data_IF_782592503420
#
_entry.id   IF_782592503420
#
_cell.length_a   1.000
_cell.length_b   1.000
_cell.length_c   1.000
_cell.angle_alpha   90.00
_cell.angle_beta   90.00
_cell.angle_gamma   90.00
#
_symmetry.space_group_name_H-M   'P 1'
#
loop_
_entity.id
_entity.type
_entity.pdbx_description
1 polymer ?
#
# COMPACT_ATOMS: atom_id res chain seq x y z
N UNK A 1 15.84 -38.04 53.40
CA UNK A 1 16.15 -38.24 51.81
C UNK A 1 15.04 -37.72 50.97
N UNK A 2 13.81 -37.97 51.81
CA UNK A 2 12.85 -37.56 50.63
C UNK A 2 12.58 -36.04 50.62
N UNK A 3 13.32 -34.82 51.18
CA UNK A 3 13.11 -33.56 51.39
C UNK A 3 13.93 -32.92 49.86
N UNK A 4 15.56 -33.67 49.88
CA UNK A 4 16.15 -33.30 48.79
C UNK A 4 15.51 -33.98 47.53
N UNK A 5 14.89 -34.88 47.51
CA UNK A 5 14.41 -35.07 45.79
C UNK A 5 13.26 -34.27 45.88
N UNK A 6 12.44 -33.78 46.62
CA UNK A 6 11.68 -32.28 46.13
C UNK A 6 12.56 -31.10 45.70
N UNK A 7 13.36 -30.74 46.13
CA UNK A 7 14.37 -29.67 46.11
C UNK A 7 14.90 -29.77 44.66
N UNK A 8 15.20 -30.78 44.70
CA UNK A 8 15.94 -31.54 42.83
C UNK A 8 14.85 -31.32 41.98
N UNK A 9 13.42 -31.73 42.29
CA UNK A 9 12.57 -31.44 41.38
C UNK A 9 12.05 -30.25 41.09
N UNK A 10 12.36 -29.39 42.06
CA UNK A 10 11.85 -28.01 42.38
C UNK A 10 12.58 -27.32 41.56
N UNK A 11 14.44 -27.40 41.46
CA UNK A 11 15.04 -26.78 40.92
C UNK A 11 14.87 -27.55 39.64
N UNK A 12 14.57 -28.67 39.06
CA UNK A 12 14.72 -29.34 37.48
C UNK A 12 13.99 -28.72 36.67
N UNK A 13 12.48 -28.34 37.83
CA UNK A 13 10.96 -27.76 36.90
C UNK A 13 11.30 -26.09 36.78
N UNK A 14 12.19 -25.73 37.76
CA UNK A 14 12.80 -24.32 37.67
C UNK A 14 13.75 -24.26 36.27
N UNK A 15 14.42 -24.67 35.72
CA UNK A 15 15.06 -25.17 34.85
C UNK A 15 14.39 -25.12 33.53
N UNK A 16 13.14 -25.94 33.36
CA UNK A 16 12.69 -26.01 32.30
C UNK A 16 11.67 -24.80 31.82
N UNK A 17 11.32 -24.19 32.80
CA UNK A 17 10.33 -22.53 32.68
C UNK A 17 11.22 -21.49 32.62
N UNK A 18 12.68 -21.51 32.47
CA UNK A 18 13.63 -20.76 31.59
C UNK A 18 14.17 -21.13 30.43
N UNK A 19 13.89 -22.05 29.79
CA UNK A 19 14.37 -22.10 28.69
C UNK A 19 13.58 -22.24 27.99
N UNK A 20 11.70 -21.49 27.75
CA UNK A 20 10.76 -21.40 27.28
C UNK A 20 10.47 -19.88 26.20
N UNK A 21 11.35 -19.08 26.80
CA UNK A 21 11.26 -17.56 25.64
C UNK A 21 12.91 -17.94 25.06
N UNK A 22 12.41 -18.50 23.57
CA UNK A 22 12.85 -18.24 22.08
C UNK A 22 12.56 -16.95 22.30
N UNK A 23 13.90 -16.22 22.27
CA UNK A 23 13.61 -14.74 21.74
C UNK A 23 13.44 -14.89 20.44
N UNK A 24 12.48 -14.16 19.79
CA UNK A 24 11.65 -14.13 18.17
C UNK A 24 13.31 -13.35 17.78
N UNK A 25 13.97 -14.18 17.08
CA UNK A 25 15.31 -14.19 16.34
C UNK A 25 14.93 -13.45 14.97
N UNK A 26 13.87 -13.10 15.02
CA UNK A 26 13.87 -12.22 13.44
C UNK A 26 14.39 -10.77 13.59
N UNK A 27 15.46 -10.53 12.76
CA UNK A 27 15.67 -9.70 12.29
C UNK A 27 14.57 -8.53 12.26
N UNK A 28 14.62 -7.22 12.84
CA UNK A 28 13.32 -6.47 12.33
C UNK A 28 13.26 -5.99 10.84
N UNK A 29 11.93 -5.33 10.19
CA UNK A 29 12.13 -5.12 8.92
C UNK A 29 13.07 -3.91 8.53
N UNK A 30 13.69 -3.80 7.52
CA UNK A 30 14.69 -2.58 7.25
C UNK A 30 15.14 -2.23 6.02
N UNK A 31 14.22 -2.94 4.77
CA UNK A 31 14.47 -2.81 3.71
C UNK A 31 13.26 -2.05 2.99
N UNK A 32 13.25 -0.52 2.74
CA UNK A 32 12.46 0.33 1.88
C UNK A 32 12.18 0.26 0.55
N UNK A 33 10.42 0.12 0.58
CA UNK A 33 10.08 0.20 -0.63
C UNK A 33 9.25 1.32 -1.13
N UNK A 34 9.78 1.92 -1.88
CA UNK A 34 9.19 3.39 -1.99
C UNK A 34 8.41 3.39 -3.63
N UNK A 35 8.07 4.29 -3.52
CA UNK A 35 7.47 4.81 -5.12
C UNK A 35 6.11 5.72 -5.57
N UNK A 36 6.03 6.08 -6.72
CA UNK A 36 5.29 7.17 -6.79
C UNK A 36 3.81 7.37 -8.00
N UNK A 37 3.20 7.86 -7.99
CA UNK A 37 2.01 8.04 -8.84
C UNK A 37 2.46 9.29 -9.37
N UNK A 38 2.32 8.85 -11.16
CA UNK A 38 2.08 10.32 -11.62
C UNK A 38 1.50 10.43 -13.13
N UNK A 39 1.41 11.50 -13.58
CA UNK A 39 0.42 11.66 -14.35
C UNK A 39 0.88 12.50 -15.92
N UNK A 40 1.25 12.09 -17.09
CA UNK A 40 2.46 13.07 -17.47
C UNK A 40 3.85 13.53 -17.30
N UNK A 41 4.48 12.60 -16.64
CA UNK A 41 5.43 12.72 -15.90
C UNK A 41 5.56 12.86 -14.62
N UNK A 42 4.45 14.15 -14.16
CA UNK A 42 3.86 14.80 -13.48
C UNK A 42 3.83 14.55 -11.58
N UNK A 43 3.81 14.93 -10.65
CA UNK A 43 3.29 14.24 -9.37
C UNK A 43 1.75 14.20 -9.74
N UNK A 44 1.39 12.82 -9.24
CA UNK A 44 -0.32 13.16 -9.03
C UNK A 44 -0.90 13.10 -7.78
N UNK A 45 -1.22 14.57 -7.29
CA UNK A 45 -2.34 14.60 -6.04
C UNK A 45 -3.40 13.55 -6.18
N UNK A 46 -3.31 13.57 -4.81
CA UNK A 46 -4.35 12.73 -4.25
C UNK A 46 -5.05 13.11 -3.06
N UNK A 47 -6.16 13.21 -2.79
CA UNK A 47 -6.69 13.66 -1.47
C UNK A 47 -6.50 12.55 -0.54
N UNK A 48 -5.71 13.53 0.61
CA UNK A 48 -5.12 12.82 1.49
C UNK A 48 -5.74 12.78 2.54
N UNK A 49 -7.23 13.19 2.30
CA UNK A 49 -8.10 12.81 4.15
C UNK A 49 -9.07 11.99 3.98
N UNK A 50 -8.64 10.73 3.77
CA UNK A 50 -9.47 9.41 3.65
C UNK A 50 -9.68 8.83 4.96
N UNK A 51 -10.75 9.50 5.53
CA UNK A 51 -10.90 8.90 7.08
C UNK A 51 -10.86 7.30 6.63
N UNK A 52 -11.53 6.60 5.35
CA UNK A 52 -11.87 5.55 4.78
C UNK A 52 -10.76 4.47 4.31
N UNK A 53 -9.60 4.68 4.45
CA UNK A 53 -8.79 3.93 3.63
C UNK A 53 -9.20 4.06 1.81
N UNK A 54 -9.24 5.06 1.39
CA UNK A 54 -9.20 5.63 -0.08
C UNK A 54 -8.10 5.90 -0.60
N UNK A 55 -7.33 6.13 0.73
CA UNK A 55 -5.63 5.64 0.46
C UNK A 55 -4.88 4.88 0.24
N UNK A 56 -5.54 3.60 0.65
CA UNK A 56 -4.95 2.08 0.36
C UNK A 56 -5.11 1.98 -0.85
N UNK A 57 -4.46 2.36 -2.03
CA UNK A 57 -5.20 1.81 -3.47
C UNK A 57 -3.99 0.66 -3.77
N UNK A 58 -3.45 0.52 -2.86
CA UNK A 58 -2.04 -0.70 -3.00
C UNK A 58 -1.75 -1.70 -2.11
N UNK A 59 -1.79 -2.75 -2.19
CA UNK A 59 -1.65 -3.73 -0.96
C UNK A 59 -0.12 -4.66 -1.65
N UNK A 60 0.45 -4.82 -0.50
CA UNK A 60 1.67 -5.98 -0.92
C UNK A 60 1.40 -7.30 -0.37
N UNK A 61 1.81 -8.73 -0.87
CA UNK A 61 1.57 -9.63 -0.20
C UNK A 61 3.00 -10.71 -0.19
N UNK A 62 3.58 -11.00 0.80
CA UNK A 62 4.55 -12.18 0.83
C UNK A 62 4.75 -13.46 1.06
N UNK A 63 4.73 -14.66 0.56
CA UNK A 63 4.63 -15.42 1.10
C UNK A 63 5.05 -16.31 1.73
N UNK A 64 4.75 -17.08 2.42
CA UNK A 64 4.89 -17.93 3.82
C UNK A 64 4.32 -17.24 5.14
N UNK A 65 3.90 -15.95 5.25
CA UNK A 65 3.92 -15.22 6.09
C UNK A 65 2.29 -15.32 6.31
N UNK A 66 1.70 -16.10 6.68
CA UNK A 66 0.53 -15.80 7.52
C UNK A 66 -0.68 -16.12 6.35
N UNK A 67 -1.77 -15.48 6.71
CA UNK A 67 -3.11 -15.56 5.57
C UNK A 67 -3.07 -14.89 4.66
N UNK A 68 -3.56 -14.96 3.36
CA UNK A 68 -3.86 -14.78 2.06
C UNK A 68 -4.07 -12.92 2.25
N UNK A 69 -4.17 -12.21 2.99
CA UNK A 69 -4.68 -11.02 2.97
C UNK A 69 -3.29 -10.02 3.03
N UNK A 70 -3.45 -9.08 1.94
CA UNK A 70 -2.39 -8.59 1.66
C UNK A 70 -2.72 -6.98 2.54
N UNK A 71 -1.43 -6.57 2.74
CA UNK A 71 -1.27 -5.13 3.65
C UNK A 71 -1.59 -4.15 2.92
N UNK A 72 -1.93 -3.14 3.12
CA UNK A 72 -1.99 -2.09 2.45
C UNK A 72 -0.74 -1.01 2.60
N UNK A 73 -0.58 -0.72 1.56
CA UNK A 73 0.58 0.70 1.26
C UNK A 73 -0.54 1.97 1.06
N UNK A 74 -0.72 2.80 2.28
CA UNK A 74 -1.17 4.06 2.11
C UNK A 74 -0.05 5.10 0.77
N UNK A 75 -0.99 5.78 0.13
CA UNK A 75 -0.44 6.80 -0.54
C UNK A 75 -0.30 8.21 -0.09
N UNK A 76 0.46 9.45 0.03
CA UNK A 76 0.32 10.73 0.58
C UNK A 76 -0.54 11.38 -0.21
N UNK A 77 -0.63 12.42 -0.09
CA UNK A 77 -1.23 13.39 -1.20
C UNK A 77 -0.68 13.65 -2.29
N UNK A 78 1.17 13.28 -1.83
CA UNK A 78 1.94 14.13 -3.30
C UNK A 78 2.40 12.88 -4.28
N UNK A 79 1.47 11.69 -3.88
CA UNK A 79 1.34 10.48 -4.48
C UNK A 79 2.34 9.31 -4.55
N UNK A 80 3.33 9.95 -3.25
CA UNK A 80 4.20 9.01 -2.83
C UNK A 80 4.07 8.03 -2.14
N UNK A 81 4.48 6.91 -2.29
CA UNK A 81 4.28 5.47 -1.28
C UNK A 81 5.38 4.78 -0.51
N UNK A 82 5.38 4.84 0.74
CA UNK A 82 6.51 3.84 1.09
C UNK A 82 5.98 2.50 2.26
N UNK A 83 6.94 1.40 2.57
CA UNK A 83 6.81 0.22 3.16
C UNK A 83 8.04 -0.19 3.82
N UNK A 84 8.23 -0.23 5.28
CA UNK A 84 9.43 -0.97 5.84
C UNK A 84 8.73 -2.45 5.20
N UNK A 85 9.49 -2.93 4.86
CA UNK A 85 9.52 -4.59 4.89
C UNK A 85 10.84 -5.10 4.88
N UNK A 86 10.85 -6.67 5.34
CA UNK A 86 11.90 -7.58 5.25
C UNK A 86 12.30 -7.76 4.15
N UNK A 87 13.52 -8.31 3.62
CA UNK A 87 14.20 -8.85 2.70
C UNK A 87 13.24 -9.80 2.28
N UNK A 88 13.41 -9.68 0.78
CA UNK A 88 12.50 -10.86 -0.15
C UNK A 88 11.14 -10.86 -1.19
N UNK A 89 10.27 -11.80 -1.92
CA UNK A 89 9.86 -11.37 -2.60
C UNK A 89 8.58 -10.29 -2.34
N UNK A 90 8.14 -10.05 -3.53
CA UNK A 90 6.69 -9.43 -2.71
C UNK A 90 5.95 -9.21 -4.24
N UNK A 91 4.76 -9.57 -3.83
CA UNK A 91 3.53 -9.22 -5.13
C UNK A 91 2.08 -8.03 -4.65
N UNK A 92 2.46 -7.07 -5.54
CA UNK A 92 2.04 -5.65 -5.37
C UNK A 92 0.75 -6.09 -6.07
N UNK A 93 -0.26 -5.60 -5.64
CA UNK A 93 -1.81 -5.29 -6.04
C UNK A 93 -2.58 -4.72 -5.98
N UNK A 94 -3.34 -4.03 -6.73
CA UNK A 94 -4.43 -3.16 -7.10
C UNK A 94 -5.42 -3.02 -6.21
N UNK A 95 -5.45 -3.01 -5.09
CA UNK A 95 -7.10 -2.87 -4.52
C UNK A 95 -8.57 -2.60 -5.59
N UNK A 96 -9.07 -3.49 -5.21
CA UNK A 96 -10.34 -3.16 -5.97
C UNK A 96 -11.32 -1.72 -5.58
N UNK A 97 -11.81 -0.89 -6.27
CA UNK A 97 -12.40 0.09 -6.13
C UNK A 97 -12.70 0.96 -7.40
N UNK A 98 -13.02 2.31 -6.77
CA UNK A 98 -14.09 3.28 -7.96
C UNK A 98 -12.52 4.10 -8.08
N UNK A 99 -12.04 4.19 -8.56
CA UNK A 99 -10.72 5.67 -8.45
C UNK A 99 -11.09 6.58 -9.58
N UNK A 100 -10.68 8.07 -9.66
CA UNK A 100 -11.22 8.48 -10.44
C UNK A 100 -10.64 9.13 -11.13
N UNK A 101 -9.38 7.73 -11.49
CA UNK A 101 -8.40 7.21 -12.47
C UNK A 101 -7.92 6.05 -13.39
N UNK A 102 -7.89 5.68 -14.08
CA UNK A 102 -7.33 4.59 -14.54
C UNK A 102 -5.42 4.59 -14.37
N UNK A 103 -5.30 3.25 -13.82
CA UNK A 103 -3.95 2.49 -13.99
C UNK A 103 -3.09 2.06 -15.27
N UNK A 104 -2.76 3.48 -15.61
CA UNK A 104 -1.93 3.60 -17.35
C UNK A 104 -0.57 2.54 -17.13
N UNK A 105 0.50 2.93 -16.17
CA UNK A 105 1.40 2.41 -15.90
C UNK A 105 1.71 1.07 -14.68
N UNK A 106 0.58 0.47 -15.12
CA UNK A 106 0.07 -0.73 -14.11
C UNK A 106 0.58 -1.83 -14.43
N UNK A 107 1.75 -2.84 -14.25
CA UNK A 107 1.16 -3.84 -15.08
C UNK A 107 0.14 -4.97 -15.78
N UNK A 108 -0.31 -5.48 -16.89
CA UNK A 108 -1.63 -5.87 -17.52
C UNK A 108 -1.20 -6.92 -17.88
N UNK A 109 -2.25 -8.41 -18.00
CA UNK A 109 -2.02 -9.46 -18.72
C UNK A 109 -2.83 -9.27 -20.03
N UNK A 110 -2.20 -10.08 -20.54
CA UNK A 110 -2.45 -10.80 -22.20
C UNK A 110 -3.82 -10.29 -22.57
N UNK A 111 -4.71 -9.86 -21.44
CA UNK A 111 -6.17 -9.82 -21.55
C UNK A 111 -6.35 -7.94 -21.68
N UNK A 112 -5.40 -7.33 -21.19
CA UNK A 112 -5.42 -6.04 -20.41
C UNK A 112 -6.23 -5.78 -19.12
N UNK A 113 -6.16 -6.15 -18.70
CA UNK A 113 -6.59 -6.42 -16.94
C UNK A 113 -5.23 -6.00 -16.07
N UNK A 114 -5.18 -5.74 -14.78
CA UNK A 114 -4.78 -5.12 -13.87
C UNK A 114 -4.50 -6.54 -13.85
N UNK A 115 -2.28 -6.78 -13.49
CA UNK A 115 -1.93 -7.93 -12.77
C UNK A 115 -1.30 -7.98 -11.77
N UNK A 116 -0.45 -8.68 -11.22
CA UNK A 116 0.50 -8.66 -10.56
C UNK A 116 1.47 -7.69 -10.37
N UNK A 117 2.11 -7.25 -10.12
CA UNK A 117 3.26 -6.57 -9.77
C UNK A 117 4.66 -7.50 -8.86
N UNK A 118 5.39 -8.20 -9.33
CA UNK A 118 6.42 -8.91 -8.28
C UNK A 118 7.74 -7.94 -8.47
N UNK A 119 7.79 -7.83 -7.33
CA UNK A 119 9.19 -6.90 -6.85
C UNK A 119 10.13 -7.97 -6.23
N UNK A 120 11.36 -7.66 -6.37
CA UNK A 120 12.96 -8.41 -5.03
C UNK A 120 13.12 -7.15 -4.52
N UNK A 121 13.75 -7.39 -3.18
CA UNK A 121 13.59 -6.60 -1.99
C UNK A 121 15.07 -7.52 -1.63
N UNK A 122 15.81 -6.37 -2.22
CA UNK A 122 17.41 -7.07 -1.58
C UNK A 122 18.28 -6.04 -1.08
N UNK A 123 17.31 -4.91 -0.21
CA UNK A 123 18.17 -3.42 0.11
C UNK A 123 17.00 -2.74 -0.55
N UNK A 124 17.00 -1.15 0.30
CA UNK A 124 15.82 -0.32 -0.55
C UNK A 124 15.88 -0.25 -2.06
N UNK A 125 14.18 -0.61 -2.33
CA UNK A 125 13.83 -0.56 -3.59
C UNK A 125 13.26 0.45 -3.89
N UNK A 126 13.88 1.65 -4.56
CA UNK A 126 13.00 2.11 -5.76
C UNK A 126 12.07 1.33 -6.97
N UNK A 127 10.56 1.47 -7.09
CA UNK A 127 10.31 0.94 -8.31
C UNK A 127 10.22 1.91 -9.21
N UNK A 128 10.23 1.99 -10.40
CA UNK A 128 9.51 3.05 -11.56
C UNK A 128 8.00 3.51 -10.79
N UNK A 129 8.32 5.01 -11.16
CA UNK A 129 6.90 6.10 -11.23
C UNK A 129 5.89 4.90 -12.38
N UNK A 130 4.71 5.20 -10.88
CA UNK A 130 3.46 4.76 -11.61
C UNK A 130 2.70 5.42 -12.55
N UNK A 131 2.25 5.08 -13.82
CA UNK A 131 1.64 6.53 -14.55
C UNK A 131 -0.09 5.84 -14.24
N UNK A 132 -0.48 7.22 -14.20
CA UNK A 132 -2.20 6.95 -13.84
C UNK A 132 -2.66 7.99 -15.30
N UNK A 133 -4.13 8.03 -15.42
CA UNK A 133 -4.53 8.95 -16.39
C UNK A 133 -6.09 9.36 -15.65
N UNK A 134 -6.11 10.30 -15.11
CA UNK A 134 -7.40 10.85 -14.32
C UNK A 134 -8.78 11.02 -15.69
N UNK A 135 -9.78 11.01 -15.33
CA UNK A 135 -10.87 11.01 -16.16
C UNK A 135 -11.34 12.32 -16.35
N UNK A 136 -10.85 13.44 -15.41
CA UNK A 136 -10.88 14.67 -15.55
C UNK A 136 -9.97 15.29 -15.49
N UNK A 137 -9.63 16.40 -15.71
CA UNK A 137 -8.65 17.47 -15.37
C UNK A 137 -9.39 18.34 -14.92
N UNK A 138 -8.75 19.15 -13.92
CA UNK A 138 -9.09 20.54 -13.98
C UNK A 138 -8.00 21.98 -14.16
N UNK A 139 -8.55 22.69 -14.88
CA UNK A 139 -7.81 23.95 -15.23
C UNK A 139 -7.96 24.79 -15.06
N UNK A 140 -6.93 26.21 -15.56
CA UNK A 140 -7.53 27.30 -15.21
C UNK A 140 -8.71 28.16 -13.78
N UNK A 141 -7.83 27.76 -12.71
CA UNK A 141 -8.55 27.90 -11.61
C UNK A 141 -8.24 29.32 -11.19
N UNK A 142 -9.54 30.17 -11.23
CA UNK A 142 -9.53 31.37 -10.66
C UNK A 142 -10.53 31.23 -9.82
N UNK A 143 -10.04 32.34 -8.23
CA UNK A 143 -10.15 31.80 -6.84
C UNK A 143 -10.72 33.42 -6.90
N UNK A 144 -11.77 34.69 -6.51
CA UNK A 144 -12.26 35.61 -5.72
C UNK A 144 -12.66 35.30 -4.40
N UNK A 145 -12.13 36.23 -3.66
CA UNK A 145 -12.66 36.69 -2.48
C UNK A 145 -13.04 37.74 -2.20
N UNK A 146 -14.33 37.52 -1.51
CA UNK A 146 -15.03 38.82 -0.74
C UNK A 146 -15.92 38.75 0.09
N UNK A 147 -17.31 39.52 0.51
CA UNK A 147 -18.25 38.86 1.06
C UNK A 147 -18.25 37.14 0.94
N UNK A 148 -18.40 36.73 -0.53
CA UNK A 148 -18.40 35.46 -0.69
C UNK A 148 -16.98 35.06 -1.71
N UNK A 149 -16.92 33.91 -1.68
CA UNK A 149 -15.55 33.21 -2.21
C UNK A 149 -16.18 32.06 -3.48
N UNK A 150 -15.46 33.04 -4.44
CA UNK A 150 -16.23 32.50 -5.73
C UNK A 150 -15.14 31.75 -6.42
N UNK A 151 -15.42 30.49 -6.94
CA UNK A 151 -14.40 29.81 -7.69
C UNK A 151 -14.84 29.52 -8.94
N UNK A 152 -14.00 29.28 -9.97
CA UNK A 152 -14.23 29.31 -11.95
C UNK A 152 -12.89 28.41 -11.90
N UNK A 153 -13.37 27.49 -12.69
CA UNK A 153 -12.05 26.40 -13.44
C UNK A 153 -12.97 25.69 -14.24
N UNK A 154 -12.15 25.49 -15.96
CA UNK A 154 -12.27 24.57 -16.99
C UNK A 154 -12.11 23.30 -16.49
N UNK A 155 -13.31 22.31 -16.87
CA UNK A 155 -13.11 21.12 -16.68
C UNK A 155 -12.88 20.37 -17.92
N UNK A 156 -12.01 19.44 -18.11
CA UNK A 156 -11.85 18.61 -18.96
C UNK A 156 -11.65 16.94 -18.97
N UNK A 157 -12.85 16.75 -19.83
CA UNK A 157 -12.40 15.11 -20.05
C UNK A 157 -11.65 14.49 -20.91
N UNK A 158 -10.69 13.71 -19.88
CA UNK A 158 -9.19 13.17 -20.13
C UNK A 158 -9.49 11.80 -21.07
N UNK A 159 -10.42 10.82 -20.32
CA UNK A 159 -11.12 9.42 -20.77
C UNK A 159 -12.51 9.69 -20.87
N UNK A 160 -12.37 9.25 -22.29
CA UNK A 160 -14.25 9.17 -23.01
C UNK A 160 -14.57 7.68 -21.91
N UNK A 161 -15.82 8.14 -21.17
CA UNK A 161 -17.00 7.15 -20.44
C UNK A 161 -16.14 6.23 -19.86
N UNK A 162 -16.40 6.23 -18.50
CA UNK A 162 -16.16 5.20 -17.61
C UNK A 162 -16.81 4.42 -17.65
N UNK A 163 -17.15 2.99 -18.20
CA UNK A 163 -17.95 1.71 -18.74
C UNK A 163 -18.78 1.69 -16.93
N UNK A 164 -19.87 2.68 -16.89
CA UNK A 164 -20.65 2.27 -15.57
C UNK A 164 -21.33 0.96 -15.73
N UNK A 165 -20.69 0.30 -14.35
CA UNK A 165 -20.74 -1.26 -14.22
C UNK A 165 -22.81 -0.83 -13.59
N UNK A 166 -23.48 -1.88 -14.71
CA UNK A 166 -25.14 -1.61 -14.23
C UNK A 166 -25.23 -2.09 -13.25
N UNK A 167 -24.98 -2.41 -11.77
CA UNK A 167 -25.33 -3.01 -10.98
C UNK A 167 -25.22 -2.04 -9.52
N UNK A 168 -25.35 -0.61 -9.76
CA UNK A 168 -25.55 0.15 -8.99
C UNK A 168 -26.66 0.81 -8.84
N UNK A 169 -28.37 0.26 -9.12
CA UNK A 169 -29.34 0.76 -8.44
C UNK A 169 -30.18 -0.09 -7.68
#
# INVERSE_FOLDING_TARGET
MKRINILMLALLAMTILIGGCEKDNFEPPHEWLTGRLTYQGNTFYLDGNSTNGDDELIQFFQEGWGKYEGWPIRIKEDGTFSALLFKGEYKLMVRSGDYPFEWTGWPKNDKGEIDTMIVQLNGDLRIPDIEVTPYFEINNIDITGGAFVTATFDLKEVLPERPVKPSDR
#
